data_IF_663801706586
#
_entry.id   IF_663801706586
#
_cell.length_a   1.000
_cell.length_b   1.000
_cell.length_c   1.000
_cell.angle_alpha   90.00
_cell.angle_beta   90.00
_cell.angle_gamma   90.00
#
_symmetry.space_group_name_H-M   'P 1'
#
loop_
_entity.id
_entity.type
_entity.pdbx_description
1 polymer ?
#
# COMPACT_ATOMS: atom_id res chain seq x y z
N UNK A 1 -75.75 33.55 -39.11
CA UNK A 1 -75.12 33.48 -38.11
C UNK A 1 -75.21 32.13 -38.43
N UNK A 2 -74.22 31.36 -37.74
CA UNK A 2 -73.64 30.33 -37.96
C UNK A 2 -72.99 29.79 -36.74
N UNK A 3 -73.24 28.89 -35.78
CA UNK A 3 -72.61 28.94 -34.49
C UNK A 3 -71.81 27.78 -34.62
N UNK A 4 -70.56 28.51 -34.20
CA UNK A 4 -69.56 26.71 -34.25
C UNK A 4 -69.35 26.57 -32.85
N UNK A 5 -69.82 25.07 -32.92
CA UNK A 5 -69.08 24.30 -31.88
C UNK A 5 -67.60 24.13 -31.63
N UNK A 6 -67.07 24.23 -30.62
CA UNK A 6 -65.59 23.54 -30.24
C UNK A 6 -65.73 22.63 -29.56
N UNK A 7 -65.55 21.46 -30.13
CA UNK A 7 -64.87 19.87 -29.42
C UNK A 7 -63.99 20.28 -28.68
N UNK A 8 -63.22 20.32 -27.37
CA UNK A 8 -62.13 19.74 -26.56
C UNK A 8 -62.05 18.46 -26.60
N UNK A 9 -60.98 18.15 -27.71
CA UNK A 9 -60.48 16.40 -26.89
C UNK A 9 -59.42 16.83 -26.02
N UNK A 10 -59.88 16.24 -24.69
CA UNK A 10 -58.80 15.98 -23.67
C UNK A 10 -58.18 14.64 -23.83
N UNK A 11 -56.47 14.74 -24.32
CA UNK A 11 -55.65 13.77 -24.29
C UNK A 11 -55.59 13.48 -23.11
N UNK A 12 -55.76 12.18 -22.50
CA UNK A 12 -55.39 11.91 -21.41
C UNK A 12 -53.96 10.90 -21.57
N UNK A 13 -53.11 11.19 -21.20
CA UNK A 13 -51.21 11.02 -21.44
C UNK A 13 -51.68 10.03 -20.24
N UNK A 14 -51.81 8.71 -20.43
CA UNK A 14 -51.25 7.37 -20.01
C UNK A 14 -49.74 7.57 -19.65
N UNK A 15 -49.32 8.09 -18.32
CA UNK A 15 -47.89 7.61 -17.78
C UNK A 15 -47.74 6.35 -17.60
N UNK A 16 -47.11 5.83 -18.44
CA UNK A 16 -46.87 4.31 -18.28
C UNK A 16 -45.34 4.49 -17.66
N UNK A 17 -45.46 4.20 -16.10
CA UNK A 17 -44.68 3.98 -15.45
C UNK A 17 -43.84 2.72 -15.97
N UNK A 18 -43.07 2.20 -16.14
CA UNK A 18 -41.68 0.88 -16.18
C UNK A 18 -41.24 0.95 -15.06
N UNK A 19 -42.00 -0.17 -14.92
CA UNK A 19 -40.37 -0.37 -13.17
C UNK A 19 -38.96 -0.37 -13.30
N UNK A 20 -38.59 0.67 -13.33
CA UNK A 20 -37.07 0.72 -13.08
C UNK A 20 -36.50 -0.62 -12.33
N UNK A 21 -36.37 -1.73 -12.97
CA UNK A 21 -35.80 -3.18 -12.45
C UNK A 21 -34.65 -2.34 -12.22
N UNK A 22 -34.22 -2.13 -11.06
CA UNK A 22 -32.84 -2.31 -10.24
C UNK A 22 -32.14 -2.82 -10.89
N UNK A 23 -31.37 -2.57 -11.43
CA UNK A 23 -30.13 -3.23 -12.49
C UNK A 23 -29.43 -4.12 -10.73
N UNK A 24 -29.80 -5.11 -10.44
CA UNK A 24 -28.91 -5.97 -9.98
C UNK A 24 -27.49 -6.42 -10.19
N UNK A 25 -26.39 -5.49 -9.53
CA UNK A 25 -24.70 -6.13 -10.39
C UNK A 25 -25.01 -7.94 -9.92
N UNK A 26 -24.60 -8.31 -10.63
CA UNK A 26 -24.21 -9.79 -10.48
C UNK A 26 -22.79 -10.02 -10.49
N UNK A 27 -21.77 -9.26 -10.54
CA UNK A 27 -20.95 -9.56 -10.32
C UNK A 27 -19.92 -8.72 -9.28
N UNK A 28 -19.37 -9.14 -8.70
CA UNK A 28 -18.42 -8.59 -7.32
C UNK A 28 -17.26 -8.39 -7.34
N UNK A 29 -17.24 -6.99 -6.93
CA UNK A 29 -16.15 -5.90 -7.30
C UNK A 29 -15.60 -5.62 -6.32
N UNK A 30 -14.16 -6.25 -7.37
CA UNK A 30 -13.06 -5.64 -5.74
C UNK A 30 -11.99 -5.01 -5.97
N UNK A 31 -11.49 -4.09 -4.58
CA UNK A 31 -10.06 -2.95 -5.10
C UNK A 31 -9.43 -3.01 -3.34
N UNK A 32 -8.79 -1.90 -4.35
CA UNK A 32 -7.41 -1.98 -2.94
C UNK A 32 -6.01 -2.03 -3.17
N UNK A 33 -5.46 -2.88 -1.98
CA UNK A 33 -4.43 -3.26 -2.24
C UNK A 33 -3.51 -4.04 -3.26
N UNK A 34 -2.46 -3.66 -3.34
CA UNK A 34 -2.09 -4.25 -4.34
C UNK A 34 -0.91 -5.77 -4.17
N UNK A 35 -0.73 -5.62 -2.64
CA UNK A 35 0.11 -6.73 -1.79
C UNK A 35 -0.52 -7.88 -1.77
N UNK A 36 -2.42 -7.59 -1.43
CA UNK A 36 -3.28 -8.66 -1.48
C UNK A 36 -4.10 -9.28 -3.12
N UNK A 37 -3.74 -8.05 -4.14
CA UNK A 37 -4.13 -8.35 -5.26
C UNK A 37 -3.83 -9.74 -5.57
N UNK A 38 -2.58 -10.33 -6.03
CA UNK A 38 -2.87 -11.61 -6.36
C UNK A 38 -3.21 -12.51 -5.77
N UNK A 39 -2.96 -12.95 -4.51
CA UNK A 39 -4.08 -13.69 -3.66
C UNK A 39 -5.62 -13.42 -4.07
N UNK A 40 -6.30 -12.48 -4.14
CA UNK A 40 -7.68 -12.12 -4.15
C UNK A 40 -7.80 -12.74 -6.09
N UNK A 41 -6.93 -12.51 -6.36
CA UNK A 41 -7.03 -12.74 -8.16
C UNK A 41 -7.35 -14.21 -7.79
N UNK A 42 -6.26 -14.86 -7.60
CA UNK A 42 -6.24 -16.55 -7.56
C UNK A 42 -8.03 -17.15 -7.30
N UNK A 43 -8.42 -16.28 -6.02
CA UNK A 43 -9.64 -16.85 -4.92
C UNK A 43 -10.74 -16.38 -6.16
N UNK A 44 -10.46 -15.09 -6.47
CA UNK A 44 -11.84 -14.70 -8.09
C UNK A 44 -11.42 -16.13 -9.06
N UNK A 45 -10.93 -16.36 -9.35
CA UNK A 45 -10.57 -17.11 -10.52
C UNK A 45 -11.23 -18.81 -10.21
N UNK A 46 -10.74 -18.90 -8.75
CA UNK A 46 -11.19 -20.58 -8.48
C UNK A 46 -13.00 -20.48 -7.84
N UNK A 47 -13.02 -19.27 -7.57
CA UNK A 47 -14.88 -18.90 -7.20
C UNK A 47 -15.35 -18.91 -8.49
N UNK A 48 -14.91 -18.55 -9.42
CA UNK A 48 -16.06 -18.65 -11.02
C UNK A 48 -15.85 -20.29 -11.35
N UNK A 49 -14.49 -20.85 -11.25
CA UNK A 49 -14.52 -21.90 -11.16
C UNK A 49 -15.53 -22.90 -10.75
N UNK A 50 -15.41 -23.05 -9.67
CA UNK A 50 -16.25 -23.89 -8.71
C UNK A 50 -18.34 -23.55 -8.75
N UNK A 51 -18.10 -22.10 -9.02
CA UNK A 51 -19.27 -21.59 -8.88
C UNK A 51 -19.98 -21.28 -10.28
N UNK A 52 -19.84 -21.98 -11.24
CA UNK A 52 -20.09 -21.02 -12.61
C UNK A 52 -21.52 -20.40 -12.85
N UNK A 53 -22.44 -20.49 -11.59
CA UNK A 53 -24.07 -19.75 -12.09
C UNK A 53 -23.82 -18.37 -11.48
N UNK A 54 -22.57 -17.71 -10.92
CA UNK A 54 -22.10 -16.42 -10.69
C UNK A 54 -20.96 -16.15 -12.11
N UNK A 55 -21.37 -15.05 -11.95
CA UNK A 55 -20.19 -14.01 -12.67
C UNK A 55 -18.48 -13.98 -11.78
N UNK A 56 -17.35 -14.44 -12.54
CA UNK A 56 -16.03 -14.50 -11.43
C UNK A 56 -16.12 -13.14 -11.04
N UNK A 57 -15.84 -12.69 -9.74
CA UNK A 57 -15.44 -11.03 -9.05
C UNK A 57 -14.27 -10.70 -9.99
N UNK A 58 -14.28 -9.56 -10.26
CA UNK A 58 -13.50 -8.51 -10.51
C UNK A 58 -12.52 -7.78 -9.69
N UNK A 59 -11.06 -8.01 -9.63
CA UNK A 59 -10.03 -7.56 -8.48
C UNK A 59 -9.29 -6.36 -9.44
N UNK A 60 -9.14 -5.23 -9.02
CA UNK A 60 -8.66 -4.23 -9.28
C UNK A 60 -7.75 -3.86 -8.20
N UNK A 61 -6.51 -3.25 -8.62
CA UNK A 61 -5.47 -2.58 -7.75
C UNK A 61 -5.74 -1.24 -7.32
N UNK A 62 -5.05 -0.47 -6.56
CA UNK A 62 -5.12 1.07 -6.17
C UNK A 62 -4.95 1.16 -4.69
N UNK A 63 -4.17 0.48 -4.27
CA UNK A 63 -3.64 0.77 -2.77
C UNK A 63 -4.66 0.41 -1.35
N UNK A 64 -4.68 0.56 -0.65
CA UNK A 64 -5.26 -0.28 1.03
C UNK A 64 -6.19 1.17 0.92
N UNK A 65 -5.63 2.52 0.97
CA UNK A 65 -6.34 3.67 0.90
C UNK A 65 -7.29 4.36 -0.28
N UNK A 66 -6.95 3.30 -1.35
CA UNK A 66 -7.76 3.73 -2.74
C UNK A 66 -9.15 2.55 -2.63
N UNK A 67 -8.74 1.68 -2.13
CA UNK A 67 -9.46 0.43 -1.92
C UNK A 67 -10.89 1.41 -1.21
N UNK A 68 -9.94 1.54 0.24
CA UNK A 68 -10.97 1.72 1.19
C UNK A 68 -11.80 3.00 0.85
N UNK A 69 -11.26 3.99 0.14
CA UNK A 69 -12.23 5.41 -0.21
C UNK A 69 -13.25 4.65 -1.32
N UNK A 70 -12.87 3.97 -1.78
CA UNK A 70 -13.88 3.39 -3.06
C UNK A 70 -14.88 2.82 -2.30
N UNK A 71 -14.88 1.51 -1.70
CA UNK A 71 -15.64 1.36 -0.65
C UNK A 71 -16.42 1.73 0.03
N UNK A 72 -16.08 3.41 0.88
CA UNK A 72 -16.95 3.94 1.45
C UNK A 72 -17.65 5.30 0.71
N UNK A 73 -17.55 5.25 -0.78
CA UNK A 73 -18.62 5.87 -1.49
C UNK A 73 -19.76 5.29 -1.57
N UNK A 74 -20.63 4.23 -0.81
CA UNK A 74 -21.77 4.05 -0.28
C UNK A 74 -21.93 2.87 -0.79
N UNK A 75 -23.14 2.42 -1.16
CA UNK A 75 -23.70 1.21 -1.33
C UNK A 75 -24.42 0.91 -2.35
N UNK A 76 -24.26 0.20 -3.56
CA UNK A 76 -25.22 0.27 -5.16
C UNK A 76 -24.02 -0.46 -5.72
N UNK A 77 -24.98 -0.70 -6.98
CA UNK A 77 -24.28 -1.34 -8.40
C UNK A 77 -23.45 0.02 -8.75
N UNK A 78 -22.92 1.08 -8.31
CA UNK A 78 -21.52 1.12 -8.80
C UNK A 78 -20.51 1.47 -7.79
N UNK A 79 -20.72 0.97 -6.80
CA UNK A 79 -19.51 0.71 -5.81
C UNK A 79 -18.94 -0.70 -5.67
N UNK A 80 -17.48 -0.63 -4.98
CA UNK A 80 -17.29 -2.05 -4.65
C UNK A 80 -18.00 -2.48 -3.47
N UNK A 81 -17.83 -4.09 -3.63
CA UNK A 81 -18.74 -4.80 -2.53
C UNK A 81 -17.40 -5.29 -1.20
N UNK A 82 -16.37 -5.62 -2.01
CA UNK A 82 -15.03 -5.60 -0.59
C UNK A 82 -13.82 -4.48 -1.05
N UNK A 83 -12.95 -4.24 -0.06
CA UNK A 83 -11.85 -3.70 -0.07
C UNK A 83 -10.94 -4.37 0.51
N UNK A 84 -9.64 -4.32 -0.46
CA UNK A 84 -8.67 -5.47 -0.22
C UNK A 84 -7.66 -4.37 1.26
N UNK A 85 -6.99 -4.73 2.16
CA UNK A 85 -6.29 -3.70 2.68
C UNK A 85 -5.00 -4.74 3.41
N UNK A 86 -3.81 -3.56 3.32
CA UNK A 86 -2.94 -4.33 3.70
C UNK A 86 -2.42 -4.16 5.51
N UNK A 87 -3.46 -3.86 5.86
CA UNK A 87 -3.77 -2.76 7.21
C UNK A 87 -5.65 -2.68 7.20
N UNK A 88 -5.57 -2.52 8.42
CA UNK A 88 -6.81 -2.53 9.09
C UNK A 88 -7.64 -1.18 8.96
N UNK A 89 -9.18 -1.26 9.02
CA UNK A 89 -9.69 0.46 8.38
C UNK A 89 -9.66 1.01 9.84
N UNK A 90 -8.73 2.63 9.00
CA UNK A 90 -8.74 3.49 10.14
C UNK A 90 -10.19 3.95 10.81
N UNK A 91 -10.20 4.68 11.92
CA UNK A 91 -11.43 5.21 12.79
C UNK A 91 -11.92 6.42 11.69
N UNK A 92 -10.95 7.26 11.24
CA UNK A 92 -11.43 8.34 9.81
C UNK A 92 -12.16 7.52 8.33
N UNK A 93 -11.92 6.37 8.02
CA UNK A 93 -12.14 5.63 7.05
C UNK A 93 -13.48 5.33 7.17
N UNK A 94 -13.37 4.66 8.97
CA UNK A 94 -15.20 4.16 9.48
C UNK A 94 -16.42 5.55 9.23
N UNK A 95 -15.34 6.17 9.75
CA UNK A 95 -15.97 7.54 9.47
C UNK A 95 -16.54 8.16 8.70
N UNK A 96 -15.86 8.16 7.43
CA UNK A 96 -16.15 8.67 6.26
C UNK A 96 -17.64 7.63 5.33
N UNK A 97 -17.12 5.97 6.09
CA UNK A 97 -18.30 4.99 5.26
C UNK A 97 -19.11 5.10 5.87
N UNK A 98 -19.09 5.44 7.17
CA UNK A 98 -20.40 5.84 7.77
C UNK A 98 -20.98 7.08 7.85
N UNK A 99 -20.66 8.09 7.00
CA UNK A 99 -21.64 9.56 6.77
C UNK A 99 -21.80 9.09 5.16
N UNK A 100 -21.15 8.29 3.96
CA UNK A 100 -21.84 7.79 3.26
C UNK A 100 -22.96 6.47 3.33
N UNK A 101 -23.45 6.15 4.31
CA UNK A 101 -24.39 5.13 4.72
C UNK A 101 -23.52 3.16 4.60
N UNK A 102 -22.42 3.15 4.92
CA UNK A 102 -21.97 2.09 4.75
C UNK A 102 -21.53 1.60 6.02
N UNK A 103 -22.56 1.36 7.50
CA UNK A 103 -22.35 1.45 8.25
C UNK A 103 -22.18 -0.04 9.35
N UNK A 104 -22.23 -1.74 7.99
CA UNK A 104 -22.04 -2.54 8.57
C UNK A 104 -20.56 -3.08 7.67
N UNK A 105 -19.34 -3.17 8.22
CA UNK A 105 -18.21 -3.26 8.18
C UNK A 105 -18.01 -3.94 8.11
N UNK A 106 -17.39 -5.08 7.79
CA UNK A 106 -17.41 -6.64 8.16
C UNK A 106 -15.44 -6.59 7.87
N UNK A 107 -14.79 -6.94 8.73
CA UNK A 107 -13.20 -7.32 8.60
C UNK A 107 -12.75 -8.28 8.58
N UNK A 108 -12.50 -9.24 7.79
CA UNK A 108 -11.81 -10.08 7.72
C UNK A 108 -10.12 -10.45 7.28
N UNK A 109 -9.58 -10.72 8.75
CA UNK A 109 -8.05 -11.22 7.97
C UNK A 109 -7.87 -12.56 7.58
N UNK A 110 -7.32 -12.46 6.30
CA UNK A 110 -6.88 -13.58 5.52
C UNK A 110 -5.46 -14.20 5.76
N UNK A 111 -4.65 -13.22 6.37
CA UNK A 111 -3.03 -14.09 6.66
C UNK A 111 -2.33 -12.35 7.16
N UNK A 112 -1.01 -12.56 7.25
CA UNK A 112 -0.02 -11.73 7.78
C UNK A 112 0.85 -11.19 6.37
N UNK A 113 1.53 -10.27 6.05
CA UNK A 113 2.75 -10.32 4.85
C UNK A 113 3.58 -8.89 5.74
N UNK A 114 4.88 -9.72 5.61
CA UNK A 114 5.92 -8.44 5.93
C UNK A 114 7.06 -8.10 4.91
N UNK A 115 7.58 -6.85 4.64
CA UNK A 115 8.63 -6.80 3.82
C UNK A 115 9.90 -6.75 4.89
N UNK A 116 10.83 -7.44 4.00
CA UNK A 116 12.04 -7.19 4.46
C UNK A 116 13.56 -6.68 3.89
N UNK A 117 14.00 -6.08 4.80
CA UNK A 117 15.51 -5.56 3.92
C UNK A 117 16.30 -6.86 4.04
N UNK A 118 17.06 -6.78 2.34
CA UNK A 118 17.96 -7.78 1.92
C UNK A 118 19.29 -6.99 1.28
N UNK A 119 20.20 -7.61 1.50
CA UNK A 119 21.50 -7.15 1.07
C UNK A 119 21.86 -8.44 -0.19
N UNK A 120 22.81 -8.33 -1.08
CA UNK A 120 23.69 -9.55 -1.80
C UNK A 120 23.80 -10.49 -0.44
N UNK A 121 24.05 -11.81 -0.74
CA UNK A 121 24.85 -12.92 0.08
C UNK A 121 26.25 -12.92 0.56
N UNK A 122 27.22 -11.92 0.35
CA UNK A 122 27.95 -11.66 0.76
C UNK A 122 28.32 -10.19 0.84
N UNK A 123 27.73 -9.64 1.46
CA UNK A 123 27.54 -8.30 2.13
C UNK A 123 27.44 -8.71 3.50
N UNK A 124 27.59 -7.18 4.08
CA UNK A 124 27.69 -7.67 6.06
C UNK A 124 26.56 -7.54 6.50
N UNK A 125 26.30 -7.69 7.64
CA UNK A 125 24.86 -8.01 8.57
C UNK A 125 24.36 -6.78 8.40
N UNK A 126 23.59 -6.43 8.55
CA UNK A 126 22.34 -4.84 8.58
C UNK A 126 21.56 -5.54 9.51
N UNK A 127 21.57 -4.41 10.88
CA UNK A 127 20.64 -4.74 12.06
C UNK A 127 20.02 -3.11 11.82
N UNK A 128 18.92 -3.17 11.72
CA UNK A 128 18.21 -1.59 10.74
C UNK A 128 17.28 -1.05 12.01
N UNK A 129 17.23 -0.09 12.01
CA UNK A 129 16.32 0.75 13.00
C UNK A 129 15.47 1.49 11.78
N UNK A 130 14.02 1.65 12.05
CA UNK A 130 12.94 2.56 11.16
C UNK A 130 13.84 3.66 10.99
N UNK A 131 14.51 4.76 11.76
CA UNK A 131 15.05 5.58 12.14
C UNK A 131 16.51 5.89 10.62
N UNK A 132 17.03 4.47 11.02
CA UNK A 132 18.37 4.56 10.12
C UNK A 132 17.73 4.94 8.67
N UNK A 133 16.58 3.82 8.47
CA UNK A 133 15.95 3.66 7.15
C UNK A 133 15.43 5.40 6.24
N UNK A 134 15.42 6.05 7.34
CA UNK A 134 14.51 7.20 7.15
C UNK A 134 16.05 8.08 6.80
N UNK A 135 16.95 7.88 8.18
CA UNK A 135 18.53 8.75 7.63
C UNK A 135 18.45 8.50 6.22
N UNK A 136 18.82 7.71 5.71
CA UNK A 136 19.54 6.86 4.67
C UNK A 136 19.02 7.50 3.49
N UNK A 137 17.40 8.04 3.52
CA UNK A 137 16.81 7.92 2.27
C UNK A 137 15.87 9.49 2.25
N UNK A 138 15.96 9.78 2.93
CA UNK A 138 15.59 11.46 3.35
C UNK A 138 15.74 12.58 2.78
N UNK A 139 15.29 13.24 2.10
CA UNK A 139 16.08 14.53 1.52
C UNK A 139 16.90 15.01 2.51
N UNK A 140 15.81 15.64 2.88
CA UNK A 140 16.91 16.37 4.60
C UNK A 140 16.69 15.57 5.92
N UNK A 141 17.78 15.94 6.54
CA UNK A 141 17.37 14.97 7.89
C UNK A 141 17.98 15.83 9.13
N UNK A 142 17.61 15.53 10.64
CA UNK A 142 17.80 16.24 11.71
C UNK A 142 19.69 16.34 11.81
N UNK A 143 20.60 17.58 11.63
CA UNK A 143 21.82 17.35 12.42
C UNK A 143 21.87 18.33 13.29
N UNK A 144 22.27 18.26 14.47
CA UNK A 144 22.40 19.64 15.70
C UNK A 144 21.31 20.24 15.64
N UNK A 145 19.85 19.69 15.73
CA UNK A 145 18.90 19.99 16.02
C UNK A 145 18.46 21.09 14.61
N UNK A 146 18.57 21.01 13.63
CA UNK A 146 18.64 21.86 12.32
C UNK A 146 18.14 20.76 11.40
N UNK A 147 17.05 21.13 10.51
CA UNK A 147 16.64 20.49 9.48
C UNK A 147 17.67 20.90 8.15
N UNK A 148 18.77 19.92 7.74
CA UNK A 148 20.01 19.91 6.94
C UNK A 148 19.55 18.99 5.58
N UNK A 149 20.08 19.61 4.33
CA UNK A 149 20.20 18.42 3.34
C UNK A 149 21.15 17.47 3.66
N UNK A 150 21.02 16.05 3.48
CA UNK A 150 21.34 15.18 3.88
C UNK A 150 22.44 15.08 3.32
N UNK A 151 23.71 14.77 4.66
CA UNK A 151 24.95 14.73 4.33
C UNK A 151 25.31 13.08 4.35
N UNK A 152 24.49 12.46 4.23
CA UNK A 152 25.33 10.78 4.91
C UNK A 152 25.09 10.13 3.59
N UNK A 153 26.88 9.65 3.51
CA UNK A 153 27.20 8.57 2.32
C UNK A 153 27.21 7.42 2.86
N UNK A 154 27.20 6.58 3.95
CA UNK A 154 27.70 5.50 4.60
C UNK A 154 26.68 5.59 5.51
N UNK A 155 26.51 3.95 5.57
CA UNK A 155 25.45 3.69 6.68
C UNK A 155 26.17 3.88 7.79
N UNK A 156 27.46 3.67 8.05
CA UNK A 156 28.15 3.62 9.27
C UNK A 156 28.13 5.64 10.24
N UNK A 157 27.84 5.96 8.81
CA UNK A 157 27.51 7.56 9.28
C UNK A 157 26.72 7.98 10.08
N UNK A 158 25.41 7.19 9.77
CA UNK A 158 24.34 7.49 10.26
C UNK A 158 24.02 6.88 11.83
N UNK A 159 24.88 5.44 11.84
CA UNK A 159 24.69 5.28 12.83
C UNK A 159 25.96 3.78 13.11
N UNK A 160 26.95 4.15 14.12
CA UNK A 160 28.51 3.30 13.45
C UNK A 160 28.34 1.77 14.01
N UNK A 161 27.31 1.05 14.62
CA UNK A 161 27.17 -0.22 14.30
C UNK A 161 26.67 -0.88 13.40
N UNK A 162 26.48 0.03 12.02
CA UNK A 162 26.16 -0.31 10.60
C UNK A 162 27.14 -0.31 9.90
N UNK A 163 27.23 -0.96 8.19
CA UNK A 163 28.53 -1.76 8.06
C UNK A 163 29.20 0.10 7.32
N UNK A 164 30.65 0.03 7.36
CA UNK A 164 30.67 0.67 6.31
C UNK A 164 30.77 0.76 5.12
N UNK A 165 29.25 1.19 4.68
CA UNK A 165 29.19 0.36 2.98
C UNK A 165 28.50 2.28 2.48
N UNK A 166 28.27 2.10 1.15
CA UNK A 166 27.76 3.38 0.54
C UNK A 166 26.62 3.19 0.87
N UNK A 167 25.22 4.12 0.88
CA UNK A 167 24.14 3.84 0.99
C UNK A 167 23.30 3.53 -0.36
N UNK A 168 22.94 3.24 -0.84
CA UNK A 168 21.88 3.08 -1.95
C UNK A 168 20.66 1.88 -1.47
N UNK A 169 19.74 2.31 -2.14
CA UNK A 169 18.54 1.19 -1.58
C UNK A 169 17.47 1.44 -3.12
N UNK A 170 17.00 0.16 -3.34
CA UNK A 170 15.98 -0.52 -4.43
C UNK A 170 15.22 -0.50 -3.56
N UNK A 171 13.94 0.11 -3.90
CA UNK A 171 12.82 0.36 -2.83
C UNK A 171 11.44 0.34 -3.86
N UNK A 172 10.21 -0.01 -3.40
CA UNK A 172 9.03 -0.72 -3.85
C UNK A 172 8.47 0.64 -4.68
N UNK A 173 7.81 0.94 -6.00
CA UNK A 173 7.41 1.88 -6.60
C UNK A 173 5.81 2.10 -6.34
N UNK A 174 5.46 3.16 -6.92
CA UNK A 174 4.32 3.74 -6.17
C UNK A 174 2.98 2.63 -6.09
N UNK A 175 3.12 2.33 -7.27
CA UNK A 175 2.08 1.40 -7.81
C UNK A 175 2.22 0.04 -7.14
N UNK A 176 3.36 -0.60 -5.97
CA UNK A 176 3.36 -1.74 -5.14
C UNK A 176 2.61 -1.75 -3.86
N UNK A 177 1.92 -2.83 -3.03
CA UNK A 177 1.46 -2.41 -1.91
C UNK A 177 2.55 -2.79 -0.91
N UNK A 178 3.49 -3.21 -1.08
CA UNK A 178 4.84 -3.12 -0.26
C UNK A 178 5.65 -1.72 -0.19
N UNK A 179 4.99 -0.76 -0.86
CA UNK A 179 5.52 1.06 -0.87
C UNK A 179 4.53 1.06 -0.10
N UNK A 180 3.52 0.60 0.89
CA UNK A 180 2.54 1.68 1.57
C UNK A 180 2.93 1.07 2.95
N UNK A 181 3.55 -0.58 3.03
CA UNK A 181 3.64 -0.92 4.31
C UNK A 181 5.20 -0.16 4.67
N UNK A 182 5.99 -0.14 3.52
CA UNK A 182 7.32 0.65 3.86
C UNK A 182 7.30 1.99 4.39
N UNK A 183 6.74 2.79 3.21
CA UNK A 183 5.89 4.25 3.52
C UNK A 183 5.32 4.33 5.19
N UNK A 184 4.40 3.51 5.63
CA UNK A 184 3.64 3.07 6.75
C UNK A 184 4.91 3.43 8.04
N UNK A 185 5.25 1.29 7.86
CA UNK A 185 6.05 0.90 9.25
C UNK A 185 7.55 1.78 9.28
N UNK A 186 7.92 1.73 7.76
CA UNK A 186 9.92 2.41 8.50
C UNK A 186 9.52 3.60 7.95
N UNK A 187 9.15 4.37 6.90
CA UNK A 187 9.85 6.06 6.72
C UNK A 187 9.10 6.80 7.57
N UNK A 188 7.71 6.55 7.93
CA UNK A 188 6.69 7.32 8.78
C UNK A 188 7.67 7.55 10.44
N UNK A 189 7.52 6.09 10.71
CA UNK A 189 7.91 5.67 11.95
C UNK A 189 9.60 6.20 12.29
N UNK A 190 10.49 6.07 10.94
CA UNK A 190 12.20 6.67 11.22
C UNK A 190 12.03 8.29 11.44
N UNK A 191 10.86 9.09 10.60
CA UNK A 191 10.95 10.34 10.50
C UNK A 191 10.55 10.31 12.32
N UNK A 192 9.46 10.61 13.12
CA UNK A 192 8.97 10.57 14.16
C UNK A 192 9.99 10.42 15.15
N UNK A 193 10.75 9.02 15.27
CA UNK A 193 12.19 8.68 15.61
C UNK A 193 13.23 9.91 15.88
N UNK A 194 13.54 10.02 14.65
CA UNK A 194 14.33 10.99 13.75
C UNK A 194 14.77 12.35 14.78
N UNK A 195 14.00 12.74 15.56
CA UNK A 195 13.98 14.14 16.22
C UNK A 195 14.22 15.86 15.50
N UNK A 196 13.19 15.43 14.58
CA UNK A 196 13.02 16.93 13.94
C UNK A 196 12.68 18.00 15.02
N UNK A 197 13.48 18.95 14.22
CA UNK A 197 13.28 20.59 15.27
C UNK A 197 11.46 20.79 15.09
N UNK A 198 11.40 21.50 15.52
CA UNK A 198 9.79 22.13 15.63
C UNK A 198 9.19 22.96 14.02
N UNK A 199 8.87 22.15 13.46
CA UNK A 199 7.99 22.47 11.76
C UNK A 199 7.12 22.90 11.47
N UNK A 200 6.27 23.45 10.28
CA UNK A 200 5.00 23.37 10.22
C UNK A 200 4.89 21.99 9.26
N UNK A 201 3.27 22.22 9.61
CA UNK A 201 2.39 20.14 8.96
C UNK A 201 3.19 20.27 7.50
N UNK A 202 3.31 21.06 6.67
CA UNK A 202 3.99 20.73 5.51
C UNK A 202 5.57 21.23 5.41
N UNK A 203 6.03 21.56 6.07
CA UNK A 203 7.26 21.13 6.35
C UNK A 203 7.52 19.41 6.97
N UNK A 204 6.48 19.30 7.84
CA UNK A 204 7.05 17.93 8.79
C UNK A 204 6.79 17.12 7.34
N UNK A 205 5.51 16.95 6.78
CA UNK A 205 5.08 16.03 6.01
C UNK A 205 6.11 16.29 5.00
N UNK A 206 6.70 17.14 4.07
CA UNK A 206 7.81 17.30 3.36
C UNK A 206 8.80 16.44 3.80
N UNK A 207 9.34 16.87 4.58
CA UNK A 207 10.82 15.61 5.59
C UNK A 207 10.60 14.75 5.64
N UNK A 208 9.33 13.82 5.75
CA UNK A 208 9.03 12.81 5.92
C UNK A 208 8.44 12.12 4.98
N UNK A 209 8.41 12.56 3.38
CA UNK A 209 7.96 11.96 2.17
C UNK A 209 8.87 12.02 1.11
N UNK A 210 9.80 13.12 0.96
CA UNK A 210 10.70 13.26 0.16
C UNK A 210 12.26 12.78 0.48
N UNK A 211 12.20 11.86 -0.82
CA UNK A 211 13.76 11.01 -0.91
C UNK A 211 14.47 11.49 -1.92
N UNK A 212 15.46 11.28 -1.18
CA UNK A 212 16.85 11.84 -2.04
C UNK A 212 17.35 10.51 -3.83
N UNK A 213 17.36 11.48 -4.40
CA UNK A 213 17.35 10.52 -5.65
C UNK A 213 18.83 10.16 -6.23
N UNK A 214 19.98 10.32 -5.37
CA UNK A 214 21.15 9.57 -5.86
C UNK A 214 21.54 8.59 -5.35
N UNK A 215 20.83 8.00 -4.40
CA UNK A 215 20.69 7.12 -3.63
C UNK A 215 19.65 5.95 -3.63
N UNK A 216 18.24 6.45 -3.87
CA UNK A 216 17.27 5.75 -4.21
C UNK A 216 16.93 5.20 -5.28
N UNK A 217 16.70 4.17 -5.47
CA UNK A 217 15.87 4.28 -6.79
C UNK A 217 14.55 3.25 -6.70
N UNK A 218 13.35 3.89 -7.23
CA UNK A 218 12.27 3.40 -7.27
C UNK A 218 12.07 2.28 -8.00
N UNK A 219 11.62 1.09 -7.86
CA UNK A 219 11.45 0.37 -8.69
C UNK A 219 9.57 -0.30 -8.96
N UNK A 220 9.57 -0.25 -10.27
CA UNK A 220 7.94 -0.10 -10.74
C UNK A 220 7.86 -1.43 -11.51
N UNK A 221 9.12 -2.20 -11.60
CA UNK A 221 8.36 -3.85 -11.72
C UNK A 221 8.65 -4.43 -10.57
N UNK A 222 8.46 -5.82 -10.40
CA UNK A 222 8.48 -6.67 -9.71
C UNK A 222 9.93 -7.20 -8.97
N UNK A 223 10.28 -7.97 -8.02
CA UNK A 223 11.17 -8.02 -7.02
C UNK A 223 12.51 -8.91 -8.38
N UNK A 224 11.82 -9.13 -9.25
CA UNK A 224 13.27 -9.83 -9.85
C UNK A 224 13.86 -8.64 -10.15
N UNK A 225 13.34 -7.34 -10.70
CA UNK A 225 14.02 -6.43 -11.03
C UNK A 225 15.22 -5.40 -9.84
N UNK A 226 14.48 -5.56 -8.41
CA UNK A 226 15.04 -5.38 -7.54
C UNK A 226 16.52 -6.04 -7.45
N UNK A 227 16.02 -7.61 -7.32
CA UNK A 227 17.11 -8.32 -7.07
C UNK A 227 18.44 -8.20 -8.34
N UNK A 228 17.61 -8.00 -9.54
CA UNK A 228 19.10 -7.75 -10.71
C UNK A 228 19.76 -6.87 -10.55
N UNK A 229 19.00 -5.76 -9.80
CA UNK A 229 19.76 -4.40 -8.88
C UNK A 229 20.93 -4.36 -7.98
N UNK A 230 20.55 -5.35 -6.64
CA UNK A 230 21.41 -6.09 -6.09
C UNK A 230 22.34 -6.95 -6.67
N UNK A 231 22.08 -7.67 -7.37
CA UNK A 231 23.72 -8.05 -8.41
C UNK A 231 24.44 -7.33 -9.12
N UNK A 232 23.91 -6.23 -9.74
CA UNK A 232 24.67 -5.32 -10.78
C UNK A 232 25.54 -4.23 -9.47
N UNK A 233 24.48 -3.88 -8.33
CA UNK A 233 25.39 -3.09 -7.67
C UNK A 233 25.51 -3.97 -6.17
N UNK A 234 26.44 -4.63 -5.54
CA UNK A 234 26.25 -5.16 -4.33
C UNK A 234 25.91 -4.29 -3.19
N UNK A 235 26.52 -2.81 -3.20
CA UNK A 235 26.33 -2.09 -2.25
C UNK A 235 24.63 -1.89 -1.94
N UNK A 236 23.96 -2.36 -2.75
CA UNK A 236 22.05 -2.17 -2.63
C UNK A 236 21.41 -2.85 -1.66
N UNK A 237 20.63 -2.09 -0.71
CA UNK A 237 20.22 -2.87 0.29
C UNK A 237 18.43 -2.54 -0.72
N UNK A 238 17.92 -3.87 -0.75
CA UNK A 238 16.51 -4.20 -1.70
C UNK A 238 15.66 -4.18 -0.87
N UNK A 239 14.07 -3.92 -1.02
CA UNK A 239 12.88 -4.26 0.15
C UNK A 239 12.37 -5.79 -0.87
N UNK A 240 11.71 -6.19 -0.22
CA UNK A 240 10.89 -7.53 -0.80
C UNK A 240 9.75 -8.02 0.00
N UNK A 241 9.03 -8.29 -0.14
CA UNK A 241 8.09 -9.15 0.73
C UNK A 241 9.21 -10.62 0.97
N UNK A 242 8.15 -10.78 2.16
CA UNK A 242 9.05 -12.48 2.66
C UNK A 242 9.01 -13.45 1.94
N UNK A 243 7.91 -14.05 1.20
CA UNK A 243 7.99 -14.98 0.61
C UNK A 243 8.80 -14.75 -0.79
N UNK A 244 9.45 -14.13 -1.26
CA UNK A 244 10.16 -13.77 -2.49
C UNK A 244 11.54 -13.81 -1.87
N UNK A 245 11.83 -13.28 -0.14
CA UNK A 245 12.99 -13.51 -0.26
C UNK A 245 13.26 -14.59 0.25
N UNK A 246 12.49 -15.82 0.72
CA UNK A 246 12.09 -17.43 1.10
C UNK A 246 12.48 -17.76 0.17
N UNK A 247 12.30 -17.41 -1.23
CA UNK A 247 12.52 -17.85 -2.52
C UNK A 247 13.88 -17.90 -2.80
N UNK A 248 14.60 -17.01 -2.36
CA UNK A 248 15.70 -16.47 -2.75
C UNK A 248 17.40 -16.15 -1.45
N UNK A 249 17.22 -17.19 -0.47
CA UNK A 249 17.70 -16.95 0.34
C UNK A 249 19.57 -17.47 0.51
N UNK A 250 19.09 -18.41 -1.16
CA UNK A 250 20.72 -18.36 -1.35
C UNK A 250 21.26 -17.50 -2.21
N UNK A 251 20.79 -16.23 -2.52
CA UNK A 251 21.21 -15.48 -3.06
C UNK A 251 21.30 -13.65 -2.46
N UNK A 252 20.78 -13.95 -1.48
CA UNK A 252 20.06 -12.83 -0.40
C UNK A 252 20.28 -12.65 0.78
N UNK A 253 20.65 -12.20 1.71
CA UNK A 253 20.99 -12.10 3.28
C UNK A 253 19.89 -10.97 3.40
N UNK A 254 19.24 -11.51 4.68
CA UNK A 254 18.24 -10.80 5.34
C UNK A 254 18.79 -9.26 6.22
N UNK A 255 18.50 -8.38 6.90
CA UNK A 255 18.43 -7.51 7.66
C UNK A 255 17.71 -8.09 9.05
N UNK A 256 17.95 -7.77 10.23
CA UNK A 256 17.45 -7.65 11.11
C UNK A 256 16.69 -6.61 11.07
N UNK A 257 15.63 -6.01 11.76
CA UNK A 257 14.75 -4.90 12.32
C UNK A 257 14.65 -4.88 13.72
N UNK A 258 14.61 -3.27 14.41
CA UNK A 258 14.80 -3.71 15.37
C UNK A 258 14.94 -4.91 16.20
N UNK A 259 16.01 -5.48 15.85
CA UNK A 259 16.50 -6.64 16.51
C UNK A 259 16.12 -7.91 16.13
N UNK A 260 15.24 -8.34 15.21
CA UNK A 260 14.34 -9.14 14.96
C UNK A 260 14.64 -9.71 13.61
N UNK A 261 14.68 -10.66 13.33
CA UNK A 261 14.74 -11.74 12.34
C UNK A 261 13.27 -12.30 11.54
N UNK A 262 13.30 -11.31 10.26
CA UNK A 262 11.42 -11.74 9.67
C UNK A 262 11.85 -13.44 9.66
N UNK A 263 10.71 -13.66 9.62
CA UNK A 263 10.16 -14.89 9.48
C UNK A 263 8.82 -14.61 9.29
N UNK A 264 8.36 -15.66 9.16
CA UNK A 264 6.48 -16.38 9.34
C UNK A 264 5.98 -16.28 10.72
N UNK A 265 7.31 -16.59 11.41
CA UNK A 265 6.66 -16.92 12.97
C UNK A 265 6.62 -15.27 13.14
N UNK A 266 7.96 -14.72 13.41
CA UNK A 266 8.30 -13.62 14.15
C UNK A 266 7.15 -12.21 13.35
N UNK A 267 6.55 -12.41 12.18
CA UNK A 267 5.28 -11.48 11.27
C UNK A 267 4.12 -12.15 12.00
N UNK A 268 3.65 -13.14 11.83
CA UNK A 268 2.60 -13.21 12.42
C UNK A 268 2.10 -13.27 14.27
N UNK A 269 3.22 -13.63 15.29
CA UNK A 269 3.24 -13.03 16.29
C UNK A 269 3.00 -11.17 16.05
N UNK A 270 3.60 -10.73 15.41
CA UNK A 270 3.92 -8.94 15.32
C UNK A 270 5.14 -9.02 16.15
N UNK A 271 6.35 -9.60 16.36
CA UNK A 271 7.59 -9.39 17.12
C UNK A 271 8.43 -8.43 16.08
N UNK A 272 8.06 -8.98 14.61
CA UNK A 272 8.78 -8.75 13.65
C UNK A 272 7.87 -6.86 13.06
N UNK A 273 8.26 -5.68 13.27
CA UNK A 273 7.90 -4.49 13.66
C UNK A 273 7.24 -4.10 12.26
N UNK A 274 7.59 -4.99 10.76
CA UNK A 274 7.49 -4.31 9.17
C UNK A 274 6.65 -5.19 8.66
#
# INVERSE_FOLDING_TARGET
>A
MKSALAVSAAVLALAVTTPAFAQSRDTIQIAGSSTVLPFASIVAEEFGAVFPEFNTPVVGSGGSSGGLRQFCEGVGANTIDIANASRRIRASEIEACNAAGVNDIREVQIGFDGIVFATSANAGDFALEPVHVYKAIAARVPVDGELVDNPYTTWNEIDASLPEQKIALAIPGSNHGTREVFQERVVSAGCEEAGLPELSEEELEAACTSFRQDVVVEIAGDYTETLARLQSNPDTVGVFGLSFYDQNRDTLKVATVSGVTPSLETIASGEYPV
#
